data_IF_419074568853
#
_entry.id   IF_419074568853
#
_cell.length_a   1.000
_cell.length_b   1.000
_cell.length_c   1.000
_cell.angle_alpha   90.00
_cell.angle_beta   90.00
_cell.angle_gamma   90.00
#
_symmetry.space_group_name_H-M   'P 1'
#
loop_
_entity.id
_entity.type
_entity.pdbx_description
1 polymer ?
#
# COMPACT_ATOMS: atom_id res chain seq x y z
N UNK A 1 4.72 8.18 8.36
CA UNK A 1 6.14 7.95 9.39
C UNK A 1 6.92 6.84 8.96
N UNK A 2 6.45 5.79 8.83
CA UNK A 2 6.92 4.42 8.47
C UNK A 2 7.74 4.36 7.08
N UNK A 3 7.29 5.20 6.15
CA UNK A 3 8.34 5.28 5.13
C UNK A 3 9.07 5.84 4.76
N UNK A 4 8.91 7.03 5.93
CA UNK A 4 10.50 8.16 6.27
C UNK A 4 11.65 6.81 6.66
N UNK A 5 10.92 6.23 7.90
CA UNK A 5 11.61 5.30 8.95
C UNK A 5 12.85 4.89 7.60
N UNK A 6 11.85 3.81 7.03
CA UNK A 6 11.82 2.46 6.06
C UNK A 6 12.65 3.22 5.17
N UNK A 7 12.62 3.96 4.49
CA UNK A 7 14.05 4.91 3.75
C UNK A 7 15.10 5.26 4.22
N UNK A 8 15.18 5.69 5.49
CA UNK A 8 16.70 6.46 6.10
C UNK A 8 17.06 5.18 6.79
N UNK A 9 16.68 4.17 7.10
CA UNK A 9 17.46 2.89 7.76
C UNK A 9 17.40 2.08 6.24
N UNK A 10 17.36 1.73 5.96
CA UNK A 10 17.30 0.97 4.12
C UNK A 10 18.57 1.54 3.64
N UNK A 11 18.50 3.10 3.54
CA UNK A 11 19.80 3.67 2.34
C UNK A 11 20.10 5.10 2.75
N UNK A 12 19.57 5.01 4.43
CA UNK A 12 20.68 5.95 4.80
C UNK A 12 20.15 7.74 4.68
N UNK A 13 20.94 8.76 5.13
CA UNK A 13 20.69 9.98 4.31
C UNK A 13 20.84 10.71 3.39
N UNK A 14 21.88 10.52 2.33
CA UNK A 14 22.09 10.33 1.07
C UNK A 14 21.13 9.81 0.04
N UNK A 15 20.55 9.04 0.37
CA UNK A 15 19.26 8.74 -0.62
C UNK A 15 18.22 9.38 -0.22
N UNK A 16 17.98 9.98 1.20
CA UNK A 16 16.58 10.62 1.81
C UNK A 16 17.42 12.22 1.01
N UNK A 17 18.60 12.31 1.34
CA UNK A 17 18.69 14.32 0.27
C UNK A 17 17.93 14.15 -1.01
N UNK A 18 18.72 12.61 -1.68
CA UNK A 18 18.31 12.54 -3.29
C UNK A 18 16.87 12.53 -3.24
N UNK A 19 15.94 11.97 -2.47
CA UNK A 19 14.75 11.69 -3.01
C UNK A 19 13.98 13.48 -2.50
N UNK A 20 14.47 13.91 -1.02
CA UNK A 20 13.74 15.25 -0.68
C UNK A 20 13.96 16.01 -2.35
N UNK A 21 14.96 16.52 -2.57
CA UNK A 21 15.81 17.37 -3.83
C UNK A 21 14.61 16.80 -5.01
N UNK A 22 13.88 15.83 -5.13
CA UNK A 22 13.56 15.74 -6.27
C UNK A 22 11.92 15.25 -6.47
N UNK A 23 11.08 15.47 -4.89
CA UNK A 23 10.17 15.50 -4.49
C UNK A 23 9.48 17.15 -4.71
N UNK A 24 8.12 17.04 -5.27
CA UNK A 24 7.25 18.22 -6.02
C UNK A 24 7.40 19.34 -4.36
N UNK A 25 7.71 20.65 -4.75
CA UNK A 25 7.69 21.34 -3.23
C UNK A 25 7.03 20.78 -2.35
N UNK A 26 5.29 20.55 -2.43
CA UNK A 26 3.89 20.25 -1.31
C UNK A 26 4.41 19.36 -1.05
N UNK A 27 4.98 17.93 -1.86
CA UNK A 27 5.19 16.48 -1.03
C UNK A 27 6.35 16.68 0.03
N UNK A 28 7.24 17.80 -0.67
CA UNK A 28 8.58 17.83 0.72
C UNK A 28 8.30 18.49 1.89
N UNK A 29 7.74 19.68 1.20
CA UNK A 29 6.71 20.39 2.75
C UNK A 29 6.43 19.62 3.76
N UNK A 30 5.57 18.51 3.77
CA UNK A 30 5.23 17.58 4.34
C UNK A 30 6.09 16.33 4.46
N UNK A 31 6.89 15.29 3.74
CA UNK A 31 7.57 14.42 4.12
C UNK A 31 9.06 14.97 4.54
N UNK A 32 9.40 16.19 4.85
CA UNK A 32 10.53 16.61 5.53
C UNK A 32 10.02 17.65 6.68
N UNK A 33 8.87 17.63 6.94
CA UNK A 33 8.52 17.88 8.19
C UNK A 33 8.55 17.09 9.50
N UNK A 34 9.12 18.18 10.32
CA UNK A 34 10.10 17.44 11.82
C UNK A 34 8.52 17.10 12.08
N UNK A 35 7.13 17.46 12.24
CA UNK A 35 5.72 17.14 13.00
C UNK A 35 5.40 15.81 11.53
N UNK A 36 5.55 15.21 11.61
CA UNK A 36 5.40 14.23 10.52
C UNK A 36 4.98 13.63 11.41
N UNK A 37 3.72 13.28 12.77
CA UNK A 37 3.26 11.81 13.43
C UNK A 37 2.78 10.67 12.26
N UNK A 38 2.90 9.83 13.17
CA UNK A 38 2.78 8.05 12.67
C UNK A 38 1.04 8.62 12.73
N UNK A 39 0.20 7.61 12.02
CA UNK A 39 -1.30 7.54 12.44
C UNK A 39 -1.66 8.92 11.80
N UNK A 40 -1.60 9.97 11.64
CA UNK A 40 -2.02 10.80 11.30
C UNK A 40 -2.68 11.12 9.32
N UNK A 41 -3.06 11.59 9.10
CA UNK A 41 -3.80 11.77 7.84
C UNK A 41 -2.58 13.04 6.84
N UNK A 42 -2.27 12.25 5.78
CA UNK A 42 -1.86 12.94 4.80
C UNK A 42 -2.01 13.37 3.27
N UNK A 43 -1.90 14.23 2.48
CA UNK A 43 -2.59 14.22 0.92
C UNK A 43 -1.78 12.88 0.51
N UNK A 44 -2.44 11.76 -0.25
CA UNK A 44 -2.02 10.97 -1.17
C UNK A 44 -1.04 10.75 -2.34
N UNK A 45 -1.10 12.20 -2.77
CA UNK A 45 0.33 13.02 -3.35
C UNK A 45 1.34 13.32 -2.68
N UNK A 46 1.71 13.09 -1.48
CA UNK A 46 2.79 12.58 -1.18
C UNK A 46 3.53 11.67 -1.29
N UNK A 47 2.38 10.53 -1.00
CA UNK A 47 2.49 9.18 -1.26
C UNK A 47 3.18 8.55 -2.30
N UNK A 48 2.17 9.39 -3.55
CA UNK A 48 2.45 9.46 -5.13
C UNK A 48 3.69 9.54 -5.51
N UNK A 49 3.94 10.87 -5.19
CA UNK A 49 5.28 11.39 -5.59
C UNK A 49 6.61 10.46 -4.97
N UNK A 50 6.49 9.94 -3.58
CA UNK A 50 7.34 9.15 -3.33
C UNK A 50 7.54 8.00 -4.02
N UNK A 51 6.53 7.22 -4.14
CA UNK A 51 6.66 5.73 -4.53
C UNK A 51 7.03 6.21 -6.49
N UNK A 52 6.35 7.36 -6.77
CA UNK A 52 6.97 7.82 -8.04
C UNK A 52 8.75 7.50 -8.34
N UNK A 53 9.16 8.39 -7.08
CA UNK A 53 10.24 8.73 -7.38
C UNK A 53 11.51 7.32 -6.95
N UNK A 54 10.79 6.44 -5.54
CA UNK A 54 11.72 5.42 -5.52
C UNK A 54 11.65 4.75 -6.36
N UNK A 55 10.61 3.78 -7.29
CA UNK A 55 10.35 3.36 -8.24
C UNK A 55 11.48 3.27 -9.30
N UNK A 56 11.53 4.80 -10.07
CA UNK A 56 13.19 4.75 -10.61
C UNK A 56 14.14 5.15 -10.32
N UNK A 57 14.49 4.79 -8.77
CA UNK A 57 15.99 4.83 -8.38
C UNK A 57 16.66 3.00 -8.77
N UNK A 58 17.74 3.35 -8.98
CA UNK A 58 18.85 2.60 -9.78
C UNK A 58 19.06 0.93 -8.93
N UNK A 59 18.90 -0.25 -9.39
CA UNK A 59 19.08 -1.08 -8.36
C UNK A 59 18.34 -1.58 -7.49
N UNK A 60 16.58 -0.63 -7.32
CA UNK A 60 15.72 -1.05 -6.37
C UNK A 60 14.56 -1.09 -6.55
N UNK A 61 14.81 -2.29 -7.90
CA UNK A 61 13.81 -3.13 -8.35
C UNK A 61 13.13 -3.75 -7.23
N UNK A 62 11.50 -3.55 -6.80
CA UNK A 62 10.30 -4.19 -5.76
C UNK A 62 10.68 -3.10 -4.62
N UNK A 63 11.49 -2.17 -4.54
CA UNK A 63 11.11 -1.29 -3.58
C UNK A 63 9.60 -1.27 -2.81
N UNK A 64 8.75 -0.26 -3.78
CA UNK A 64 7.78 -0.24 -4.07
C UNK A 64 6.98 -1.44 -2.66
N UNK A 65 7.47 -2.92 -3.18
CA UNK A 65 6.60 -3.82 -2.90
C UNK A 65 7.25 -4.09 -1.20
N UNK A 66 8.44 -3.85 -1.03
CA UNK A 66 9.48 -3.96 0.13
C UNK A 66 8.84 -3.01 0.99
N UNK A 67 8.47 -2.06 0.63
CA UNK A 67 8.07 -0.23 1.38
C UNK A 67 6.24 -0.68 2.13
N UNK A 68 5.85 -1.29 1.40
CA UNK A 68 4.03 -1.62 1.35
C UNK A 68 4.09 -2.39 2.11
N UNK A 69 5.01 -3.96 2.12
CA UNK A 69 5.40 -5.11 3.23
C UNK A 69 5.55 -4.61 4.42
N UNK A 70 6.51 -3.88 4.72
CA UNK A 70 7.10 -3.11 5.84
C UNK A 70 5.59 -2.23 6.29
N UNK A 71 5.30 -1.19 5.57
CA UNK A 71 3.97 -0.37 6.36
C UNK A 71 3.23 -1.34 6.99
N UNK A 72 3.11 -2.35 6.01
CA UNK A 72 1.94 -3.82 6.48
C UNK A 72 2.37 -4.26 7.41
N UNK A 73 2.58 -4.84 7.91
CA UNK A 73 3.57 -5.10 9.23
C UNK A 73 3.84 -4.12 10.33
N UNK A 74 3.79 -3.00 10.56
CA UNK A 74 4.24 -1.83 11.20
C UNK A 74 3.24 -1.49 11.35
N UNK A 75 1.98 -1.62 10.88
CA UNK A 75 0.32 -1.28 10.74
C UNK A 75 -0.40 -2.10 11.25
N UNK A 76 -0.60 -3.11 10.74
CA UNK A 76 -1.00 -4.51 11.19
C UNK A 76 -0.47 -4.88 12.72
N UNK A 77 0.61 -5.23 13.36
CA UNK A 77 0.83 -5.19 14.03
C UNK A 77 0.84 -4.30 15.93
N UNK A 78 0.60 -3.38 15.26
CA UNK A 78 0.36 -1.92 16.37
C UNK A 78 -1.10 -1.71 16.42
N UNK A 79 -1.43 -1.06 15.55
CA UNK A 79 -2.74 -0.90 15.39
C UNK A 79 -4.16 -1.49 15.01
N UNK A 80 -4.33 -2.65 14.24
CA UNK A 80 -4.94 -3.63 13.99
C UNK A 80 -4.19 -5.14 14.86
N UNK A 81 -3.62 -4.91 15.52
CA UNK A 81 -3.77 -6.12 16.56
C UNK A 81 -5.01 -7.41 16.52
N UNK A 82 -6.06 -6.61 16.94
CA UNK A 82 -7.33 -7.18 17.39
C UNK A 82 -7.81 -7.99 16.38
N UNK A 83 -7.78 -7.37 15.22
CA UNK A 83 -8.52 -7.54 13.97
C UNK A 83 -8.22 -8.33 12.97
N UNK A 84 -7.12 -8.57 13.05
CA UNK A 84 -5.82 -9.94 12.41
C UNK A 84 -5.69 -10.85 13.46
N UNK A 85 -5.29 -10.54 14.24
CA UNK A 85 -5.09 -11.81 15.44
C UNK A 85 -6.10 -12.71 15.33
N UNK A 86 -7.35 -12.30 15.46
CA UNK A 86 -8.62 -13.03 15.69
C UNK A 86 -9.54 -13.17 14.24
N UNK A 87 -8.80 -12.95 12.90
CA UNK A 87 -9.32 -13.31 11.86
C UNK A 87 -8.80 -14.21 10.93
N UNK A 88 -9.83 -14.81 10.59
CA UNK A 88 -9.10 -15.75 9.22
C UNK A 88 -9.18 -15.31 8.27
N UNK A 89 -8.21 -15.82 7.26
CA UNK A 89 -7.64 -15.00 6.21
C UNK A 89 -8.28 -14.88 4.97
N UNK A 90 -9.22 -15.33 5.20
CA UNK A 90 -10.96 -14.81 4.55
C UNK A 90 -11.78 -13.74 4.72
N UNK A 91 -11.76 -13.45 6.53
CA UNK A 91 -12.45 -12.86 7.27
C UNK A 91 -11.64 -11.25 6.50
N UNK A 92 -10.45 -11.37 6.93
CA UNK A 92 -9.43 -9.79 6.38
C UNK A 92 -9.63 -9.85 5.25
N UNK A 93 -10.44 -10.67 4.37
CA UNK A 93 -10.43 -9.98 2.17
C UNK A 93 -11.31 -9.57 2.50
N UNK A 94 -12.97 -9.77 3.49
CA UNK A 94 -14.05 -9.54 3.30
C UNK A 94 -13.57 -7.84 4.22
N UNK A 95 -12.46 -7.98 4.66
CA UNK A 95 -12.72 -6.61 5.45
C UNK A 95 -11.73 -5.42 4.37
N UNK A 96 -11.39 -5.74 3.54
CA UNK A 96 -10.39 -5.49 2.29
C UNK A 96 -11.03 -3.71 2.24
N UNK A 97 -12.47 -2.89 2.15
CA UNK A 97 -12.59 -1.82 1.98
C UNK A 97 -12.51 -0.90 3.39
N UNK A 98 -12.65 -1.81 4.34
CA UNK A 98 -12.51 -1.34 6.19
C UNK A 98 -11.27 -0.65 5.89
N UNK A 99 -10.09 -1.45 5.48
CA UNK A 99 -8.55 -1.54 5.27
C UNK A 99 -8.47 -0.45 4.64
N UNK A 100 -8.82 -0.07 3.91
CA UNK A 100 -8.89 0.53 2.78
C UNK A 100 -8.99 2.18 2.86
N UNK A 101 -10.26 2.27 3.68
CA UNK A 101 -10.27 3.40 4.34
C UNK A 101 -9.84 4.12 5.45
N UNK A 102 -8.75 3.29 5.96
CA UNK A 102 -8.28 3.93 6.77
C UNK A 102 -6.55 4.18 6.13
N UNK A 103 -6.27 3.76 4.90
CA UNK A 103 -4.93 4.27 4.44
C UNK A 103 -5.74 5.79 3.02
N UNK A 104 -6.67 5.43 2.28
CA UNK A 104 -7.29 6.12 1.50
C UNK A 104 -8.33 6.74 1.80
N UNK A 105 -8.28 8.04 1.59
CA UNK A 105 -9.88 8.51 1.74
C UNK A 105 -10.21 9.04 0.09
N UNK A 106 -9.74 8.76 -0.66
CA UNK A 106 -10.38 8.16 -2.07
C UNK A 106 -10.36 7.12 -2.37
N UNK A 107 -11.08 6.82 -3.46
CA UNK A 107 -11.62 5.46 -3.95
C UNK A 107 -12.01 4.38 -2.74
N UNK A 108 -12.17 3.31 -3.74
CA UNK A 108 -12.85 2.22 -2.86
C UNK A 108 -12.66 0.61 -3.16
N UNK A 109 -12.24 0.01 -2.52
CA UNK A 109 -11.38 -1.13 -2.69
C UNK A 109 -12.53 -2.20 -1.95
N UNK A 110 -13.51 -3.32 -3.20
CA UNK A 110 -14.80 -3.93 -2.76
C UNK A 110 -14.18 -5.50 -3.26
N UNK A 111 -14.71 -6.54 -2.24
CA UNK A 111 -14.70 -8.07 -2.55
C UNK A 111 -15.56 -8.03 -4.02
N UNK A 112 -15.68 -8.66 -4.71
CA UNK A 112 -16.40 -9.12 -5.95
C UNK A 112 -16.95 -10.71 -6.05
N UNK A 113 -15.76 -11.60 -5.82
CA UNK A 113 -16.16 -13.12 -5.47
C UNK A 113 -15.30 -13.20 -3.93
N UNK A 114 -15.92 -14.73 -3.42
CA UNK A 114 -15.44 -14.87 -2.47
C UNK A 114 -15.20 -16.51 -2.70
N UNK A 115 -14.38 -17.01 -2.30
CA UNK A 115 -14.75 -18.43 -2.04
C UNK A 115 -13.25 -18.17 -0.84
N UNK A 116 -13.16 -20.00 0.38
CA UNK A 116 -12.77 -20.24 0.86
C UNK A 116 -10.92 -19.74 1.07
N UNK A 117 -10.74 -19.76 0.00
CA UNK A 117 -9.30 -20.02 -0.65
C UNK A 117 -8.75 -18.17 -1.18
N UNK A 118 -10.02 -18.00 -1.40
CA UNK A 118 -9.47 -17.03 -3.45
C UNK A 118 -10.75 -16.23 -2.97
N UNK A 119 -10.28 -14.69 -3.20
CA UNK A 119 -10.96 -13.27 -3.10
C UNK A 119 -10.49 -12.68 -4.80
N UNK A 120 -11.57 -12.36 -5.50
CA UNK A 120 -11.65 -11.37 -6.34
C UNK A 120 -11.52 -9.92 -5.82
N UNK A 121 -11.26 -9.00 -5.73
CA UNK A 121 -11.11 -7.39 -5.09
C UNK A 121 -10.91 -6.21 -6.22
N UNK A 122 -12.43 -5.81 -6.50
CA UNK A 122 -11.53 -4.57 -7.18
C UNK A 122 -11.65 -3.02 -6.78
N UNK A 123 -10.70 -2.54 -7.45
CA UNK A 123 -10.17 -0.88 -6.49
C UNK A 123 -11.24 -0.38 -7.93
N UNK A 124 -11.77 0.18 -7.24
CA UNK A 124 -12.77 1.91 -7.96
C UNK A 124 -11.58 2.84 -7.09
N UNK A 125 -11.25 3.35 -8.68
CA UNK A 125 -10.37 5.41 -7.79
C UNK A 125 -11.43 6.46 -9.02
N UNK A 126 -11.14 7.28 -8.56
CA UNK A 126 -11.73 8.67 -8.69
C UNK A 126 -10.85 9.13 -9.98
N UNK A 127 -10.35 10.19 -10.25
CA UNK A 127 -9.55 10.85 -11.08
C UNK A 127 -9.01 11.74 -10.20
N UNK A 128 -9.21 12.01 -9.08
CA UNK A 128 -8.20 13.16 -8.36
C UNK A 128 -7.28 12.96 -7.62
N UNK A 129 -6.10 13.29 -8.11
CA UNK A 129 -4.46 12.72 -7.73
C UNK A 129 -3.90 12.99 -6.23
N UNK A 130 -5.43 14.12 -5.77
CA UNK A 130 -5.02 14.40 -4.26
C UNK A 130 -5.99 13.66 -3.26
N UNK A 131 -6.88 12.89 -3.45
CA UNK A 131 -7.19 11.93 -3.32
C UNK A 131 -7.04 10.46 -3.25
N UNK A 132 -6.64 9.73 -4.63
CA UNK A 132 -6.64 8.89 -5.30
C UNK A 132 -5.44 8.47 -5.38
N UNK A 133 -5.12 6.88 -5.14
CA UNK A 133 -3.33 6.69 -5.31
C UNK A 133 -3.25 6.76 -6.77
N UNK A 134 -1.61 6.82 -6.62
CA UNK A 134 -1.17 7.07 -8.13
C UNK A 134 -0.84 5.02 -8.75
N UNK A 135 -0.17 4.70 -9.92
CA UNK A 135 -0.04 3.61 -10.07
C UNK A 135 1.11 2.79 -9.82
N UNK A 136 2.13 3.17 -8.83
CA UNK A 136 2.96 2.10 -8.53
C UNK A 136 2.31 1.74 -6.69
N UNK A 137 1.15 2.57 -6.20
CA UNK A 137 -0.04 2.12 -5.43
C UNK A 137 -0.41 0.61 -5.45
N UNK A 138 -1.25 1.23 -6.58
CA UNK A 138 -2.37 -0.23 -7.41
C UNK A 138 -1.26 -1.09 -7.99
N UNK A 139 -0.51 -0.93 -8.52
CA UNK A 139 0.61 -2.14 -9.13
C UNK A 139 1.21 -3.24 -8.28
N UNK A 140 1.85 -1.92 -7.11
CA UNK A 140 3.15 -2.91 -6.15
C UNK A 140 2.31 -2.88 -5.05
N UNK A 141 2.24 -1.90 -4.58
CA UNK A 141 2.03 -1.76 -3.22
C UNK A 141 0.80 -2.76 -2.27
N UNK A 142 -0.18 -2.54 -2.91
CA UNK A 142 -1.33 -3.39 -2.96
C UNK A 142 -1.45 -4.39 -2.71
N UNK A 143 -0.90 -4.68 -3.90
CA UNK A 143 -0.92 -6.30 -3.61
C UNK A 143 0.01 -6.75 -2.44
N UNK A 144 1.29 -6.43 -2.13
CA UNK A 144 2.16 -6.56 -1.24
C UNK A 144 1.93 -6.40 -0.06
N UNK A 145 0.95 -4.96 0.01
CA UNK A 145 0.18 -5.21 1.88
C UNK A 145 -1.06 -6.48 1.79
N UNK A 146 -1.80 -6.58 0.90
CA UNK A 146 -2.38 -7.92 0.83
C UNK A 146 -1.98 -9.26 1.74
N UNK A 147 -0.63 -9.62 0.91
CA UNK A 147 -0.03 -10.51 1.09
C UNK A 147 0.32 -10.72 2.05
N UNK A 148 0.88 -9.64 2.95
CA UNK A 148 1.50 -9.41 4.21
C UNK A 148 0.12 -9.73 5.52
N UNK A 149 -0.86 -8.86 5.02
CA UNK A 149 -1.68 -9.42 5.58
C UNK A 149 -2.70 -10.70 5.87
N UNK A 150 -2.73 -11.42 4.34
CA UNK A 150 -3.12 -12.69 4.46
C UNK A 150 -1.66 -13.53 5.40
N UNK A 151 -0.38 -13.41 5.43
CA UNK A 151 0.85 -13.79 6.19
C UNK A 151 0.36 -13.46 7.38
N UNK A 152 -0.07 -12.50 8.26
CA UNK A 152 -0.23 -12.39 9.56
C UNK A 152 -1.58 -12.60 10.12
N UNK A 153 -2.71 -12.96 8.84
CA UNK A 153 -3.41 -13.69 9.10
C UNK A 153 -3.59 -15.25 9.85
N UNK A 154 -2.12 -15.88 9.20
CA UNK A 154 -1.93 -17.29 9.70
C UNK A 154 -2.23 -17.51 7.91
N UNK A 155 -2.40 -17.38 6.91
CA UNK A 155 -1.99 -17.93 5.80
C UNK A 155 -0.68 -18.47 5.15
N UNK A 156 -0.98 -19.48 4.32
CA UNK A 156 0.29 -19.97 3.90
C UNK A 156 0.55 -19.79 2.28
N UNK A 157 1.15 -19.05 1.84
CA UNK A 157 1.44 -19.25 -0.07
C UNK A 157 0.72 -18.19 -0.03
N UNK A 158 0.48 -17.47 0.45
CA UNK A 158 -0.58 -15.90 -0.22
C UNK A 158 -0.02 -15.36 -0.76
N UNK A 159 -0.63 -14.80 -1.87
CA UNK A 159 -0.55 -14.33 -3.42
C UNK A 159 -1.84 -13.08 -3.62
N UNK A 160 -1.35 -11.67 -3.87
CA UNK A 160 -2.08 -10.98 -5.19
C UNK A 160 -1.46 -10.72 -6.26
N UNK A 161 -2.20 -11.04 -7.45
CA UNK A 161 -2.04 -10.72 -8.55
C UNK A 161 -2.84 -9.77 -9.00
N UNK A 162 -2.13 -8.88 -9.50
CA UNK A 162 -3.08 -7.14 -9.89
C UNK A 162 -3.44 -7.90 -11.32
N UNK A 163 -4.28 -8.14 -12.00
CA UNK A 163 -4.70 -8.72 -13.00
C UNK A 163 -5.13 -7.65 -13.91
N UNK A 164 -5.87 -6.60 -13.76
CA UNK A 164 -6.28 -5.04 -14.42
C UNK A 164 -5.76 -3.93 -13.90
N UNK A 165 -5.17 -3.41 -15.10
CA UNK A 165 -5.00 -1.72 -14.14
C UNK A 165 -5.54 -0.68 -14.92
N UNK A 166 -6.28 0.40 -14.11
CA UNK A 166 -6.70 1.35 -14.58
C UNK A 166 -5.65 2.46 -15.47
N UNK A 167 -4.61 2.71 -14.52
CA UNK A 167 -3.52 3.28 -15.56
C UNK A 167 -2.70 2.36 -17.06
N UNK A 168 -3.73 1.46 -17.54
CA UNK A 168 -3.01 0.75 -18.37
C UNK A 168 -4.67 0.48 -19.25
N UNK A 169 -5.63 1.39 -18.90
CA UNK A 169 -6.59 1.61 -19.75
C UNK A 169 -7.80 0.76 -18.92
N UNK A 170 -7.97 -0.04 -18.45
CA UNK A 170 -9.14 -1.11 -18.08
C UNK A 170 -10.09 0.20 -17.00
N UNK A 171 -11.15 -0.28 -16.79
CA UNK A 171 -12.08 1.05 -16.01
C UNK A 171 -11.56 0.60 -14.16
N UNK A 172 -10.98 -0.10 -14.08
CA UNK A 172 -11.32 -0.20 -12.54
C UNK A 172 -9.19 -1.08 -12.64
N UNK A 173 -8.95 -1.15 -11.55
CA UNK A 173 -8.10 -2.09 -10.65
C UNK A 173 -8.62 -3.32 -10.44
N UNK A 174 -7.93 -4.26 -10.39
CA UNK A 174 -8.35 -5.70 -10.49
C UNK A 174 -7.30 -7.12 -9.46
N UNK A 175 -7.83 -7.16 -8.33
CA UNK A 175 -6.24 -8.30 -7.92
C UNK A 175 -7.36 -9.67 -7.75
N UNK A 176 -6.42 -10.66 -7.96
CA UNK A 176 -7.12 -12.18 -7.60
C UNK A 176 -5.65 -12.61 -6.43
N UNK A 177 -6.36 -12.55 -4.94
CA UNK A 177 -5.82 -13.28 -4.08
C UNK A 177 -5.92 -14.88 -3.70
N UNK A 178 -5.09 -15.01 -3.24
CA UNK A 178 -5.23 -16.42 -3.33
C UNK A 178 -4.15 -17.09 -2.05
N UNK A 179 -4.33 -17.93 -0.97
CA UNK A 179 -3.80 -18.69 -0.76
C UNK A 179 -4.50 -20.21 -0.70
N UNK A 180 -2.78 -20.94 0.28
CA UNK A 180 -3.12 -22.40 0.34
C UNK A 180 -3.73 -22.85 1.51
N UNK A 181 -3.49 -22.71 2.94
CA UNK A 181 -3.89 -22.84 4.11
C UNK A 181 -4.42 -21.44 4.84
#
# INVERSE_FOLDING_TARGET
MHTRTYLQTRWGSQAMSVLDAKLPAAARAVFSSPDLVAHSWYPVAVWNAIADEISRWPNKTGVIRDLAAYVAEQDLTLAHKVLIKLGTPALVMRQAGVMWGMYFNGGRLAPLAEGERFFRLILYLGVDPLSDPGRQICRDAVPAWQENALRLSGARGGQSLHTRCRFEGHPTCEYEVRWLR
#
